data_IF_584908209511
#
_entry.id   IF_584908209511
#
_cell.length_a   1.000
_cell.length_b   1.000
_cell.length_c   1.000
_cell.angle_alpha   90.00
_cell.angle_beta   90.00
_cell.angle_gamma   90.00
#
_symmetry.space_group_name_H-M   'P 1'
#
loop_
_entity.id
_entity.type
_entity.pdbx_description
1 polymer ?
#
# COMPACT_ATOMS: atom_id res chain seq x y z
N UNK A 1 7.78 6.12 7.69
CA UNK A 1 8.04 6.22 6.08
C UNK A 1 9.28 6.30 5.22
N UNK A 2 9.10 5.34 4.43
CA UNK A 2 10.24 4.86 3.55
C UNK A 2 10.16 5.42 2.22
N UNK A 3 10.70 6.49 1.96
CA UNK A 3 11.70 6.63 0.53
C UNK A 3 11.58 5.79 -0.48
N UNK A 4 10.41 5.38 -1.71
CA UNK A 4 10.67 4.31 -2.69
C UNK A 4 10.82 5.36 -4.06
N UNK A 5 11.07 4.59 -5.22
CA UNK A 5 11.13 5.06 -6.19
C UNK A 5 9.96 4.19 -6.85
N UNK A 6 8.94 4.57 -7.57
CA UNK A 6 7.99 3.91 -8.62
C UNK A 6 7.60 4.33 -9.95
N UNK A 7 7.37 3.74 -10.85
CA UNK A 7 7.19 3.64 -12.15
C UNK A 7 5.79 4.56 -12.32
N UNK A 8 5.38 5.32 -13.13
CA UNK A 8 4.24 5.63 -13.28
C UNK A 8 3.77 4.71 -14.35
N UNK A 9 2.58 3.60 -14.75
CA UNK A 9 3.01 2.89 -15.32
C UNK A 9 1.14 3.46 -16.13
N UNK A 10 0.40 3.89 -15.65
CA UNK A 10 -0.93 4.84 -15.90
C UNK A 10 -1.52 5.74 -14.93
N UNK A 11 -1.75 6.94 -15.63
CA UNK A 11 -2.58 8.03 -14.69
C UNK A 11 -4.60 7.71 -15.61
N UNK A 12 -5.22 7.81 -14.96
CA UNK A 12 -6.27 7.39 -14.90
C UNK A 12 -6.85 8.74 -15.39
N UNK A 13 -8.07 8.61 -16.91
CA UNK A 13 -8.67 9.50 -17.75
C UNK A 13 -9.45 10.17 -17.64
N UNK A 14 -10.06 9.51 -16.03
CA UNK A 14 -11.42 10.09 -15.48
C UNK A 14 -11.32 10.02 -14.05
N UNK A 15 -10.58 9.83 -13.38
CA UNK A 15 -10.06 10.27 -12.01
C UNK A 15 -8.75 10.47 -12.39
N UNK A 16 -8.34 11.68 -11.59
CA UNK A 16 -7.46 12.52 -11.68
C UNK A 16 -6.23 12.03 -10.59
N UNK A 17 -7.08 11.12 -9.75
CA UNK A 17 -5.82 10.90 -8.52
C UNK A 17 -5.78 9.50 -8.55
N UNK A 18 -6.63 8.94 -9.54
CA UNK A 18 -6.13 7.60 -9.63
C UNK A 18 -4.63 6.94 -10.58
N UNK A 19 -3.47 6.58 -9.81
CA UNK A 19 -2.57 6.07 -10.68
C UNK A 19 -1.99 4.64 -10.35
N UNK A 20 -1.57 3.71 -11.28
CA UNK A 20 -1.24 2.71 -11.68
C UNK A 20 0.28 3.22 -11.32
N UNK A 21 1.19 2.15 -10.45
CA UNK A 21 2.25 2.01 -10.25
C UNK A 21 3.19 0.98 -10.24
N UNK A 22 4.69 0.46 -10.81
CA UNK A 22 5.35 -0.52 -10.17
C UNK A 22 6.35 0.29 -9.68
N UNK A 23 6.90 -1.14 -8.71
CA UNK A 23 7.66 -1.03 -8.07
C UNK A 23 7.93 -2.26 -7.68
N UNK A 24 9.72 -2.40 -7.95
CA UNK A 24 9.71 -3.97 -7.42
C UNK A 24 9.18 -4.79 -8.02
N UNK A 25 8.74 -4.40 -9.63
CA UNK A 25 7.70 -5.95 -10.28
C UNK A 25 6.58 -6.20 -10.07
N UNK A 26 6.03 -5.29 -8.49
CA UNK A 26 4.50 -5.62 -8.60
C UNK A 26 3.74 -4.26 -8.83
N UNK A 27 2.63 -4.07 -9.15
CA UNK A 27 1.77 -3.45 -9.95
C UNK A 27 0.93 -2.64 -8.66
N UNK A 28 0.80 -1.95 -8.67
CA UNK A 28 -0.50 -0.81 -7.04
C UNK A 28 -1.21 0.11 -8.21
N UNK A 29 -2.71 0.30 -8.07
CA UNK A 29 -3.88 1.12 -7.75
C UNK A 29 -3.54 1.69 -7.03
N UNK A 30 -3.25 2.93 -6.70
CA UNK A 30 -3.30 3.93 -6.01
C UNK A 30 -3.92 4.77 -5.91
N UNK A 31 -4.42 5.80 -4.96
CA UNK A 31 -4.89 7.44 -4.91
C UNK A 31 -4.08 8.11 -4.44
N UNK A 32 -3.32 8.96 -5.53
CA UNK A 32 -2.64 10.34 -5.45
C UNK A 32 -2.71 11.32 -4.41
N UNK A 33 -2.95 11.52 -3.53
CA UNK A 33 -3.31 12.10 -1.90
C UNK A 33 -2.71 13.35 -2.26
N UNK A 34 -1.38 13.16 -2.41
CA UNK A 34 -0.46 14.54 -2.53
C UNK A 34 0.41 14.62 -3.99
N UNK A 35 -0.15 15.14 -4.73
CA UNK A 35 0.82 15.15 -6.24
C UNK A 35 1.63 16.71 -6.84
N UNK A 36 2.48 17.50 -6.01
CA UNK A 36 2.88 18.83 -6.07
C UNK A 36 3.90 19.15 -7.59
N UNK A 37 3.34 18.23 -8.51
CA UNK A 37 3.86 18.20 -9.85
C UNK A 37 3.39 17.74 -10.83
N UNK A 38 3.08 17.83 -12.10
CA UNK A 38 2.60 16.87 -13.12
C UNK A 38 3.40 16.11 -13.74
N UNK A 39 3.33 14.40 -13.02
CA UNK A 39 3.49 13.22 -13.38
C UNK A 39 3.32 12.98 -14.69
N UNK A 40 4.32 11.73 -15.32
CA UNK A 40 3.48 11.44 -16.55
C UNK A 40 4.51 9.58 -16.17
N UNK A 41 3.52 9.05 -17.34
CA UNK A 41 3.80 7.60 -17.92
C UNK A 41 5.17 7.69 -17.99
N UNK A 42 5.57 6.39 -18.32
CA UNK A 42 6.94 5.89 -18.33
C UNK A 42 8.00 6.75 -17.58
N UNK A 43 7.57 7.31 -16.30
CA UNK A 43 8.72 8.28 -15.33
C UNK A 43 9.15 7.56 -13.97
N UNK A 44 9.78 7.58 -13.54
CA UNK A 44 9.62 7.42 -12.14
C UNK A 44 10.03 8.28 -10.86
N UNK A 45 9.34 8.28 -9.96
CA UNK A 45 9.13 9.05 -8.70
C UNK A 45 9.73 8.78 -7.71
N UNK A 46 10.11 9.69 -6.94
CA UNK A 46 10.19 9.07 -5.29
C UNK A 46 8.70 9.36 -4.62
N UNK A 47 8.26 8.15 -4.14
CA UNK A 47 7.10 8.18 -3.33
C UNK A 47 6.88 7.55 -2.12
N UNK A 48 6.05 7.96 -1.71
CA UNK A 48 6.02 6.93 -0.20
C UNK A 48 4.50 6.50 0.07
N UNK A 49 3.81 5.84 0.54
CA UNK A 49 2.74 5.08 1.21
C UNK A 49 2.07 4.95 2.39
N UNK A 50 1.23 5.36 2.44
CA UNK A 50 -0.26 5.03 3.45
C UNK A 50 -1.13 4.53 3.69
N UNK A 51 -1.73 3.64 4.10
CA UNK A 51 -2.67 2.53 4.31
C UNK A 51 -3.98 3.92 4.65
N UNK A 52 -5.34 3.72 3.76
CA UNK A 52 -6.91 4.28 3.81
C UNK A 52 -7.58 2.98 4.89
N UNK A 53 -7.93 3.43 6.22
CA UNK A 53 -8.96 2.39 6.82
C UNK A 53 -9.62 2.94 6.91
N UNK A 54 -11.50 3.24 6.47
CA UNK A 54 -12.32 3.76 6.70
C UNK A 54 -13.22 2.84 7.96
N UNK A 55 -13.77 1.93 7.43
CA UNK A 55 -14.29 0.95 8.39
C UNK A 55 -13.83 0.42 9.76
N UNK A 56 -13.96 -0.67 10.04
CA UNK A 56 -13.38 -1.36 10.93
C UNK A 56 -11.70 -1.82 10.29
N UNK A 57 -11.00 -2.23 10.95
CA UNK A 57 -9.85 -3.46 10.73
C UNK A 57 -9.99 -4.59 10.49
N UNK A 58 -9.94 -5.15 9.45
CA UNK A 58 -9.94 -6.79 9.20
C UNK A 58 -8.60 -7.24 9.07
N UNK A 59 -8.24 -7.72 10.13
CA UNK A 59 -6.36 -8.64 10.30
C UNK A 59 -7.04 -9.93 10.68
N UNK A 60 -6.66 -10.76 9.95
CA UNK A 60 -6.11 -12.17 9.85
C UNK A 60 -4.84 -12.29 10.02
N UNK A 61 -4.62 -13.67 10.90
CA UNK A 61 -3.52 -14.52 10.90
C UNK A 61 -3.53 -15.69 10.12
N UNK A 62 -2.10 -15.78 9.45
CA UNK A 62 -2.29 -16.99 8.46
C UNK A 62 -1.52 -17.83 8.79
N UNK A 63 -1.94 -19.31 7.74
CA UNK A 63 -1.33 -20.26 8.29
C UNK A 63 0.10 -20.69 7.54
N UNK A 64 -0.25 -19.87 6.67
CA UNK A 64 1.21 -19.98 5.71
C UNK A 64 2.19 -18.58 5.63
N UNK A 65 3.75 -18.69 4.91
CA UNK A 65 4.30 -17.55 4.65
C UNK A 65 3.47 -16.93 3.45
N UNK A 66 2.72 -15.93 3.44
CA UNK A 66 2.56 -15.40 2.57
C UNK A 66 2.36 -14.05 2.57
N UNK A 67 3.31 -13.69 1.38
CA UNK A 67 3.52 -12.01 1.08
C UNK A 67 2.94 -11.24 -0.45
N UNK A 68 1.98 -10.84 0.24
CA UNK A 68 1.09 -10.36 -1.19
C UNK A 68 0.32 -8.63 -1.30
N UNK A 69 0.13 -8.50 -2.68
CA UNK A 69 -0.80 -7.60 -2.50
C UNK A 69 -1.83 -7.51 -3.58
N UNK A 70 -2.81 -7.94 -2.79
CA UNK A 70 -3.83 -8.37 -3.94
C UNK A 70 -5.18 -7.45 -4.11
N UNK A 71 -5.26 -6.74 -5.10
CA UNK A 71 -6.34 -5.92 -5.13
C UNK A 71 -7.77 -6.51 -5.27
N UNK A 72 -8.89 -5.82 -4.94
CA UNK A 72 -10.15 -6.95 -4.38
C UNK A 72 -10.99 -5.85 -5.69
N UNK A 73 -11.58 -6.52 -6.43
CA UNK A 73 -12.02 -6.39 -7.27
C UNK A 73 -11.65 -5.06 -8.52
N UNK A 74 -12.29 -4.30 -8.90
CA UNK A 74 -12.13 -3.20 -9.36
C UNK A 74 -11.37 -1.62 -8.49
N UNK A 75 -12.00 -2.07 -7.66
CA UNK A 75 -11.55 -0.36 -6.55
C UNK A 75 -10.60 -0.29 -5.89
N UNK A 76 -10.30 0.18 -5.49
CA UNK A 76 -8.82 0.79 -4.31
C UNK A 76 -8.56 -0.17 -3.47
N UNK A 77 -9.52 -1.01 -2.84
CA UNK A 77 -9.18 -1.95 -2.20
C UNK A 77 -8.19 -2.81 -1.98
N UNK A 78 -7.60 -3.60 -1.53
CA UNK A 78 -5.90 -4.54 -1.27
C UNK A 78 -6.65 -5.69 -0.18
N UNK A 79 -6.28 -6.64 -0.04
CA UNK A 79 -5.40 -7.76 0.90
C UNK A 79 -4.17 -7.28 0.77
N UNK A 80 -3.49 -7.04 1.68
CA UNK A 80 -2.01 -7.10 2.50
C UNK A 80 -1.65 -7.84 3.00
N UNK A 81 -1.13 -8.90 2.68
CA UNK A 81 -0.63 -9.88 3.18
C UNK A 81 1.65 -9.95 3.71
N UNK A 82 1.36 -10.25 4.63
CA UNK A 82 3.42 -10.02 5.12
C UNK A 82 2.97 -10.60 6.72
N UNK A 83 4.37 -10.59 7.28
CA UNK A 83 4.96 -10.59 8.48
C UNK A 83 4.68 -9.49 9.45
N UNK A 84 3.98 -9.46 10.25
CA UNK A 84 3.93 -8.30 11.34
C UNK A 84 4.89 -8.05 11.87
N UNK A 85 6.09 -6.83 12.16
CA UNK A 85 6.68 -6.85 13.30
C UNK A 85 6.54 -5.54 13.78
N UNK A 86 5.87 -5.37 15.18
CA UNK A 86 5.13 -4.14 15.88
C UNK A 86 4.68 -3.82 15.49
N UNK A 87 4.39 -2.81 14.67
CA UNK A 87 3.17 -1.45 13.73
C UNK A 87 3.44 -1.96 12.04
N UNK A 88 4.54 -2.67 11.57
CA UNK A 88 5.06 -3.22 10.45
C UNK A 88 4.42 -4.10 9.82
N UNK A 89 3.91 -3.96 8.43
CA UNK A 89 3.63 -5.11 7.87
C UNK A 89 4.99 -5.03 6.80
N UNK A 90 5.53 -6.53 7.15
CA UNK A 90 6.20 -6.90 5.66
C UNK A 90 5.69 -7.70 4.86
N UNK A 91 5.52 -6.74 4.23
CA UNK A 91 4.79 -7.27 2.47
C UNK A 91 5.77 -7.22 1.41
N UNK A 92 5.37 -7.17 0.47
CA UNK A 92 6.19 -6.76 -1.02
C UNK A 92 6.59 -5.34 -0.86
N UNK A 93 5.96 -4.51 -0.36
CA UNK A 93 6.44 -3.24 -0.02
C UNK A 93 6.12 -3.12 1.50
N UNK A 94 6.46 -2.34 2.43
CA UNK A 94 6.35 -2.12 4.55
C UNK A 94 5.57 -1.18 4.33
N UNK A 95 4.35 -1.93 5.01
CA UNK A 95 3.20 -0.35 5.57
C UNK A 95 3.64 -0.29 7.08
N UNK A 96 3.71 0.62 7.31
CA UNK A 96 3.23 1.08 8.84
C UNK A 96 2.30 1.45 9.77
N UNK A 97 1.44 1.06 10.56
CA UNK A 97 0.10 1.05 11.09
C UNK A 97 0.27 0.85 12.42
N UNK A 98 0.22 1.58 13.41
CA UNK A 98 0.12 2.04 15.09
C UNK A 98 -0.83 1.03 15.64
N UNK A 99 -2.34 0.83 14.52
CA UNK A 99 -3.54 0.08 15.07
C UNK A 99 -2.78 -1.17 15.62
N UNK A 100 -1.94 -1.40 14.19
CA UNK A 100 -1.75 -3.45 14.51
C UNK A 100 -0.59 -3.00 15.86
N UNK A 101 -0.29 -2.77 16.20
CA UNK A 101 1.08 -3.01 17.40
C UNK A 101 0.06 -2.73 18.97
N UNK A 102 -1.40 -1.76 18.45
CA UNK A 102 -2.04 -1.26 19.96
C UNK A 102 -3.34 -2.38 20.06
N UNK A 103 -3.51 -2.67 18.84
CA UNK A 103 -5.19 -3.61 19.10
C UNK A 103 -4.52 -4.55 18.75
N UNK A 104 -3.35 -5.13 17.60
CA UNK A 104 -3.26 -6.58 17.03
C UNK A 104 -1.91 -6.83 17.41
N UNK A 105 -1.29 -6.49 18.67
CA UNK A 105 0.13 -6.89 19.12
C UNK A 105 0.50 -8.37 19.41
N UNK A 106 -0.83 -9.09 19.75
CA UNK A 106 -0.67 -10.86 19.77
C UNK A 106 -0.51 -11.12 18.59
N UNK A 107 -0.86 -10.50 17.75
CA UNK A 107 -0.31 -11.06 16.37
C UNK A 107 1.47 -10.78 15.89
N UNK A 108 2.03 -10.00 16.30
CA UNK A 108 3.03 -9.93 16.33
C UNK A 108 3.74 -11.03 15.83
N UNK A 109 5.26 -11.18 15.20
CA UNK A 109 5.96 -12.23 14.41
C UNK A 109 5.22 -13.17 13.36
N UNK A 110 4.30 -12.96 13.78
CA UNK A 110 3.16 -13.94 12.80
C UNK A 110 2.91 -13.44 11.04
N UNK A 111 2.48 -14.75 10.13
CA UNK A 111 2.02 -14.15 8.71
C UNK A 111 0.41 -13.61 9.78
N UNK A 112 0.11 -12.30 8.36
CA UNK A 112 -1.12 -11.71 8.56
C UNK A 112 -1.68 -11.17 7.53
N UNK A 113 -3.06 -11.26 6.81
CA UNK A 113 -3.39 -10.63 5.78
C UNK A 113 -4.64 -8.97 6.58
N UNK A 114 -4.26 -8.42 6.17
CA UNK A 114 -5.47 -7.13 6.17
C UNK A 114 -6.13 -6.69 5.16
N UNK A 115 -7.11 -5.89 5.40
CA UNK A 115 -8.40 -5.36 4.13
C UNK A 115 -8.07 -3.90 4.38
N UNK A 116 -7.38 -3.37 3.07
CA UNK A 116 -7.59 -1.90 3.53
C UNK A 116 -7.98 -1.56 2.09
N UNK A 117 -8.93 -0.53 2.46
CA UNK A 117 -9.80 0.07 1.56
C UNK A 117 -8.93 1.20 0.87
N UNK A 118 -7.94 1.52 0.83
CA UNK A 118 -7.41 2.34 0.05
C UNK A 118 -5.50 2.57 0.40
N UNK A 119 -4.60 2.56 -0.89
CA UNK A 119 -3.31 2.78 -0.66
C UNK A 119 -3.30 4.17 -1.66
N UNK A 120 -2.85 5.02 -0.38
CA UNK A 120 -2.73 6.36 -0.74
C UNK A 120 -0.99 6.29 -1.00
N UNK A 121 -1.04 6.99 -1.88
CA UNK A 121 0.25 7.25 -2.61
C UNK A 121 1.18 9.00 -2.60
N UNK A 122 1.94 9.18 -1.71
CA UNK A 122 2.62 10.73 -2.00
C UNK A 122 3.98 10.36 -2.74
N UNK A 123 3.47 11.55 -4.40
CA UNK A 123 4.60 12.21 -4.78
C UNK A 123 5.47 13.02 -3.92
N UNK A 124 6.66 12.72 -3.71
CA UNK A 124 8.15 13.47 -2.70
C UNK A 124 8.78 14.92 -3.72
N UNK A 125 8.68 15.80 -3.04
CA UNK A 125 9.81 16.98 -3.89
C UNK A 125 10.88 16.11 -4.14
N UNK A 126 12.19 16.48 -4.55
CA UNK A 126 13.19 16.26 -5.39
C UNK A 126 14.32 16.71 -3.94
#
# INVERSE_FOLDING_TARGET
MTKLYALVKKIDDNIEEEVTLELNGVELTCFAGVCPYQIQEGKEYPVSFELEIFDDYCVEELNEEKVALERIGNDFSYWVAGRLDGSVIHSVIQFEDEILMSDYGYLDGKFIRMKVDRIDVEFLKF
#
